data_IF_829512812127
#
_entry.id   IF_829512812127
#
_cell.length_a   1.000
_cell.length_b   1.000
_cell.length_c   1.000
_cell.angle_alpha   90.00
_cell.angle_beta   90.00
_cell.angle_gamma   90.00
#
_symmetry.space_group_name_H-M   'P 1'
#
loop_
_entity.id
_entity.type
_entity.pdbx_description
1 polymer ?
#
# COMPACT_ATOMS: atom_id res chain seq x y z
N UNK A 1 -35.76 -19.85 -63.59
CA UNK A 1 -36.25 -21.35 -62.28
C UNK A 1 -35.30 -21.26 -61.13
N UNK A 2 -35.90 -21.47 -60.34
CA UNK A 2 -35.57 -21.73 -59.50
C UNK A 2 -34.64 -20.59 -58.18
N UNK A 3 -34.51 -20.02 -57.35
CA UNK A 3 -35.37 -20.07 -55.88
C UNK A 3 -34.98 -20.82 -55.06
N UNK A 4 -34.32 -20.84 -54.24
CA UNK A 4 -34.38 -20.74 -52.94
C UNK A 4 -33.05 -19.87 -51.82
N UNK A 5 -33.59 -19.36 -51.07
CA UNK A 5 -34.09 -19.73 -49.64
C UNK A 5 -32.94 -19.53 -48.49
N UNK A 6 -32.68 -18.15 -48.12
CA UNK A 6 -32.72 -18.07 -46.20
C UNK A 6 -31.58 -18.88 -45.75
N UNK A 7 -30.55 -17.71 -44.75
CA UNK A 7 -29.97 -18.35 -43.64
C UNK A 7 -29.58 -17.11 -42.84
N UNK A 8 -30.32 -16.75 -42.03
CA UNK A 8 -30.08 -15.52 -41.11
C UNK A 8 -28.80 -16.05 -39.64
N UNK A 9 -28.21 -15.54 -39.63
CA UNK A 9 -26.56 -16.23 -39.04
C UNK A 9 -26.33 -15.07 -37.86
N UNK A 10 -27.25 -15.23 -37.09
CA UNK A 10 -26.80 -14.43 -35.86
C UNK A 10 -26.08 -14.70 -35.31
N UNK A 11 -24.77 -13.44 -35.03
CA UNK A 11 -23.74 -13.81 -34.62
C UNK A 11 -23.34 -13.54 -32.98
N UNK A 12 -23.63 -14.59 -32.02
CA UNK A 12 -24.31 -14.57 -30.77
C UNK A 12 -22.46 -14.35 -30.11
N UNK A 13 -22.49 -13.05 -29.36
CA UNK A 13 -20.86 -13.32 -28.81
C UNK A 13 -20.55 -14.61 -27.87
N UNK A 14 -19.57 -14.74 -27.80
CA UNK A 14 -19.58 -16.03 -26.87
C UNK A 14 -17.85 -14.73 -26.55
N UNK A 15 -17.72 -14.21 -25.10
CA UNK A 15 -17.31 -14.22 -24.32
C UNK A 15 -15.87 -14.89 -23.81
N UNK A 16 -14.89 -15.44 -24.65
CA UNK A 16 -13.83 -16.50 -23.78
C UNK A 16 -13.43 -15.98 -22.59
N UNK A 17 -14.63 -16.49 -21.68
CA UNK A 17 -14.06 -16.46 -20.70
C UNK A 17 -12.77 -17.68 -20.17
N UNK A 18 -11.55 -16.75 -20.05
CA UNK A 18 -10.32 -17.33 -19.80
C UNK A 18 -10.27 -18.71 -18.47
N UNK A 19 -10.30 -19.60 -18.80
CA UNK A 19 -10.51 -20.44 -18.41
C UNK A 19 -8.93 -20.18 -17.21
N UNK A 20 -8.85 -19.58 -16.18
CA UNK A 20 -7.99 -19.51 -15.19
C UNK A 20 -7.10 -20.78 -14.85
N UNK A 21 -5.97 -21.53 -14.62
CA UNK A 21 -5.83 -22.75 -14.86
C UNK A 21 -5.74 -22.89 -12.98
N UNK A 22 -6.18 -24.00 -13.02
CA UNK A 22 -6.89 -24.62 -11.80
C UNK A 22 -4.82 -24.91 -11.17
N UNK A 23 -3.67 -24.32 -11.24
CA UNK A 23 -2.84 -24.74 -10.77
C UNK A 23 -2.48 -23.97 -9.46
N UNK A 24 -1.76 -24.34 -8.64
CA UNK A 24 -1.39 -23.82 -7.51
C UNK A 24 -0.17 -22.55 -7.68
N UNK A 25 -0.74 -21.27 -7.31
CA UNK A 25 0.23 -20.13 -7.27
C UNK A 25 1.63 -20.32 -6.76
N UNK A 26 2.32 -20.55 -7.22
CA UNK A 26 3.96 -20.66 -6.32
C UNK A 26 4.12 -19.18 -6.21
N UNK A 27 5.00 -18.91 -4.48
CA UNK A 27 5.61 -18.11 -4.11
C UNK A 27 6.79 -17.63 -5.12
N UNK A 28 7.28 -16.24 -5.23
CA UNK A 28 8.84 -16.02 -5.75
C UNK A 28 9.15 -15.06 -5.20
N UNK A 29 10.47 -14.90 -4.67
CA UNK A 29 11.10 -13.91 -4.81
C UNK A 29 11.80 -12.76 -5.85
N UNK A 30 11.36 -11.73 -6.21
CA UNK A 30 11.81 -11.00 -7.37
C UNK A 30 13.14 -9.89 -6.84
N UNK A 31 14.30 -9.95 -7.29
CA UNK A 31 14.88 -9.14 -7.17
C UNK A 31 15.39 -8.20 -8.10
N UNK A 32 15.59 -6.63 -7.75
CA UNK A 32 15.50 -5.70 -8.58
C UNK A 32 16.83 -4.96 -8.13
N UNK A 33 16.89 -3.80 -9.64
CA UNK A 33 18.40 -3.07 -8.91
C UNK A 33 17.64 -1.93 -8.01
N UNK A 34 18.58 -1.43 -7.04
CA UNK A 34 18.07 -0.58 -6.01
C UNK A 34 17.96 0.88 -6.97
N UNK A 35 16.73 1.89 -6.17
CA UNK A 35 16.33 3.04 -7.19
C UNK A 35 17.40 3.70 -7.74
N UNK A 36 17.59 4.30 -8.88
CA UNK A 36 18.46 5.46 -8.99
C UNK A 36 18.60 6.75 -8.62
N UNK A 37 17.94 7.06 -7.81
CA UNK A 37 17.69 8.37 -6.56
C UNK A 37 16.80 7.92 -5.50
N UNK A 38 16.11 8.74 -4.42
CA UNK A 38 16.02 8.52 -3.36
C UNK A 38 14.62 8.44 -3.70
N UNK A 39 13.58 7.73 -2.88
CA UNK A 39 12.24 7.94 -3.42
C UNK A 39 11.72 7.59 -4.90
N UNK A 40 12.57 7.23 -5.76
CA UNK A 40 12.31 6.33 -6.85
C UNK A 40 11.92 5.13 -6.64
N UNK A 41 10.79 4.40 -7.43
CA UNK A 41 10.65 3.23 -7.91
C UNK A 41 12.15 1.83 -8.01
N UNK A 42 11.93 0.77 -7.77
CA UNK A 42 13.01 0.10 -8.36
C UNK A 42 13.45 -0.32 -9.15
N UNK A 43 14.72 -0.33 -9.65
CA UNK A 43 15.16 -0.38 -11.26
C UNK A 43 14.92 -1.75 -11.73
N UNK A 44 15.61 -1.75 -12.46
CA UNK A 44 15.25 -3.59 -13.63
C UNK A 44 14.87 -4.71 -12.64
N UNK A 45 14.64 -5.93 -13.47
CA UNK A 45 14.46 -7.33 -12.57
C UNK A 45 16.00 -7.86 -12.64
N UNK A 46 16.72 -8.45 -11.81
CA UNK A 46 18.04 -9.07 -11.90
C UNK A 46 17.70 -10.20 -11.76
N UNK A 47 17.06 -10.86 -11.08
CA UNK A 47 16.72 -12.59 -10.75
C UNK A 47 15.61 -12.37 -10.19
N UNK A 48 14.94 -13.77 -10.30
CA UNK A 48 13.86 -14.29 -9.96
C UNK A 48 14.04 -15.58 -9.45
N UNK A 49 13.64 -15.65 -7.84
CA UNK A 49 14.24 -16.96 -7.05
C UNK A 49 12.49 -17.29 -7.16
N UNK A 50 12.11 -18.36 -7.79
CA UNK A 50 11.10 -19.24 -7.32
C UNK A 50 10.85 -20.27 -6.69
N UNK A 51 10.15 -20.38 -5.81
CA UNK A 51 9.88 -21.29 -4.36
C UNK A 51 9.76 -22.56 -5.16
N UNK A 52 10.29 -23.33 -4.29
CA UNK A 52 10.02 -25.13 -4.33
C UNK A 52 8.66 -25.47 -4.07
N UNK A 53 8.33 -25.18 -2.84
CA UNK A 53 7.31 -25.15 -2.14
C UNK A 53 6.71 -23.80 -1.63
N UNK A 54 5.67 -23.58 -1.72
CA UNK A 54 4.98 -22.39 -1.05
C UNK A 54 5.39 -22.19 0.96
N UNK A 55 5.50 -20.90 0.95
CA UNK A 55 5.49 -20.92 2.82
C UNK A 55 4.35 -21.51 3.28
N UNK A 56 4.77 -22.59 4.51
CA UNK A 56 3.47 -22.79 5.69
C UNK A 56 3.26 -21.82 6.09
N UNK A 57 3.67 -20.58 6.24
CA UNK A 57 3.53 -19.45 7.12
C UNK A 57 3.84 -18.28 6.72
N UNK A 58 3.46 -16.56 6.72
CA UNK A 58 4.32 -16.10 6.75
C UNK A 58 3.64 -14.91 7.74
N UNK A 59 4.38 -14.12 7.81
CA UNK A 59 4.24 -13.17 9.29
C UNK A 59 4.93 -11.70 8.50
N UNK A 60 3.48 -10.66 8.80
CA UNK A 60 3.62 -9.44 8.35
C UNK A 60 3.32 -8.42 9.34
N UNK A 61 4.57 -7.24 9.92
CA UNK A 61 4.18 -6.39 10.54
C UNK A 61 4.48 -5.08 10.62
N UNK A 62 3.43 -4.66 10.67
CA UNK A 62 3.49 -2.61 10.60
C UNK A 62 3.85 -2.06 11.60
N UNK A 63 4.82 -1.32 12.46
CA UNK A 63 4.81 -0.37 13.03
C UNK A 63 4.32 0.84 12.90
N UNK A 64 3.85 1.67 13.98
CA UNK A 64 3.72 2.84 14.30
C UNK A 64 4.12 3.68 15.46
N UNK A 65 4.17 4.55 15.84
CA UNK A 65 5.47 5.43 16.97
C UNK A 65 4.15 6.32 17.39
N UNK A 66 3.91 6.54 19.08
CA UNK A 66 3.25 7.42 19.35
C UNK A 66 3.93 8.09 20.35
N UNK A 67 4.38 8.95 20.91
CA UNK A 67 4.93 9.78 22.01
C UNK A 67 3.64 10.29 22.89
N UNK A 68 4.05 10.60 24.22
CA UNK A 68 3.45 11.05 24.97
C UNK A 68 4.73 12.57 26.01
N UNK A 69 4.02 13.18 26.07
CA UNK A 69 5.02 13.48 26.70
C UNK A 69 4.38 13.62 28.70
N UNK A 70 4.50 12.94 29.34
CA UNK A 70 3.93 12.55 30.89
C UNK A 70 4.66 14.08 31.73
N UNK A 71 3.68 14.26 32.26
CA UNK A 71 3.86 15.76 33.15
C UNK A 71 3.76 14.93 34.81
N UNK A 72 4.93 15.55 35.25
CA UNK A 72 5.27 14.93 36.83
C UNK A 72 4.36 15.51 38.04
N UNK A 73 2.99 16.50 37.42
CA UNK A 73 1.97 16.14 38.53
C UNK A 73 0.54 15.91 37.98
N UNK A 74 0.54 15.20 36.85
CA UNK A 74 -1.23 14.79 35.77
C UNK A 74 -1.28 13.69 37.04
N UNK A 75 -2.41 13.30 37.72
CA UNK A 75 -3.41 12.32 37.85
C UNK A 75 -3.92 11.65 36.73
N UNK A 76 -4.02 11.47 35.74
CA UNK A 76 -4.09 11.10 34.37
C UNK A 76 -2.85 10.88 33.04
N UNK A 77 -3.06 9.95 32.30
CA UNK A 77 -2.12 9.93 31.20
C UNK A 77 -2.37 10.93 30.31
N UNK A 78 -1.15 11.44 29.88
CA UNK A 78 -1.21 12.43 28.88
C UNK A 78 -1.95 11.40 27.12
N UNK A 79 -2.26 12.41 26.71
CA UNK A 79 -2.61 12.05 24.95
C UNK A 79 -1.69 12.09 24.47
N UNK A 80 -1.61 10.68 23.46
CA UNK A 80 -0.98 10.33 22.80
C UNK A 80 -0.51 11.05 21.42
N UNK A 81 0.61 11.32 21.23
CA UNK A 81 0.94 12.04 19.69
C UNK A 81 1.59 11.41 18.80
N UNK A 82 0.44 11.13 17.78
CA UNK A 82 1.22 10.36 16.47
C UNK A 82 2.46 10.85 15.56
N UNK A 83 3.71 9.85 16.03
CA UNK A 83 5.26 10.46 15.35
C UNK A 83 5.25 10.09 14.44
N UNK A 84 4.37 9.21 13.48
CA UNK A 84 4.70 8.25 12.01
C UNK A 84 5.03 6.58 11.95
N UNK A 85 4.23 6.64 10.46
CA UNK A 85 4.12 5.11 10.57
C UNK A 85 5.41 4.52 10.49
N UNK A 86 5.91 2.92 11.01
CA UNK A 86 6.83 2.67 10.28
C UNK A 86 7.02 2.03 9.18
N UNK A 87 8.02 0.96 8.90
CA UNK A 87 7.91 0.04 7.77
C UNK A 87 7.12 -0.95 8.14
N UNK A 88 6.68 -1.61 7.12
CA UNK A 88 6.44 -3.71 7.03
C UNK A 88 7.37 -3.94 7.49
N UNK A 89 7.49 -5.01 7.95
CA UNK A 89 8.40 -6.01 8.04
C UNK A 89 7.65 -7.12 7.79
N UNK A 90 8.61 -8.10 6.65
CA UNK A 90 7.87 -9.51 6.39
C UNK A 90 8.73 -10.16 6.58
N UNK A 91 8.66 -11.61 7.41
CA UNK A 91 9.06 -13.03 8.04
C UNK A 91 8.79 -14.11 7.04
N UNK A 92 9.32 -14.83 6.68
CA UNK A 92 8.97 -16.12 5.63
C UNK A 92 10.00 -16.95 6.03
N UNK A 93 9.63 -18.30 5.90
CA UNK A 93 10.63 -19.84 5.72
C UNK A 93 10.23 -19.95 4.29
N UNK A 94 11.49 -20.61 3.97
CA UNK A 94 11.64 -20.92 2.43
C UNK A 94 11.97 -22.28 2.62
N UNK A 95 11.47 -23.53 2.37
CA UNK A 95 11.94 -24.76 2.32
C UNK A 95 12.45 -25.17 1.05
N UNK A 96 13.59 -25.79 0.79
CA UNK A 96 13.98 -25.98 -0.70
C UNK A 96 15.20 -27.72 -0.40
N UNK A 97 14.03 -28.66 -1.41
CA UNK A 97 14.32 -29.70 -1.50
C UNK A 97 15.34 -30.20 -2.51
N UNK A 98 16.76 -30.95 -2.67
CA UNK A 98 17.09 -31.75 -3.84
C UNK A 98 17.06 -33.10 -3.86
N UNK A 99 16.22 -33.60 -2.80
CA UNK A 99 16.78 -35.29 -2.51
C UNK A 99 15.88 -36.30 -3.48
N UNK A 100 14.67 -35.63 -4.59
CA UNK A 100 14.78 -36.62 -5.19
C UNK A 100 15.72 -36.98 -6.48
N UNK A 101 16.15 -35.35 -6.96
CA UNK A 101 17.29 -35.57 -8.18
C UNK A 101 18.95 -35.69 -7.70
N UNK A 102 19.16 -35.52 -6.61
CA UNK A 102 20.35 -35.47 -6.17
C UNK A 102 21.19 -34.53 -6.95
N UNK A 103 20.64 -33.38 -7.10
CA UNK A 103 21.13 -32.09 -7.93
C UNK A 103 21.52 -31.08 -6.87
N UNK A 104 22.21 -30.00 -7.85
CA UNK A 104 22.56 -28.66 -7.26
C UNK A 104 21.36 -27.81 -6.99
N UNK A 105 20.54 -27.56 -7.17
CA UNK A 105 19.56 -26.51 -7.15
C UNK A 105 19.24 -26.43 -6.05
N UNK A 106 19.60 -26.51 -4.54
CA UNK A 106 19.66 -26.02 -3.55
C UNK A 106 20.68 -24.82 -3.31
N UNK A 107 21.58 -25.23 -3.47
CA UNK A 107 22.86 -24.33 -3.55
C UNK A 107 22.74 -23.36 -4.34
N UNK A 108 22.26 -23.82 -5.88
CA UNK A 108 22.08 -22.95 -6.51
C UNK A 108 21.03 -21.56 -6.28
N UNK A 109 19.67 -22.04 -5.85
CA UNK A 109 18.52 -21.34 -4.87
C UNK A 109 19.78 -20.21 -4.02
N UNK A 110 20.06 -20.74 -3.05
CA UNK A 110 20.62 -20.14 -1.93
C UNK A 110 21.73 -19.18 -1.97
N UNK A 111 22.06 -19.42 -3.17
CA UNK A 111 23.30 -18.27 -3.77
C UNK A 111 22.53 -16.95 -4.21
N UNK A 112 21.66 -17.67 -5.03
CA UNK A 112 20.75 -16.34 -5.99
C UNK A 112 19.89 -15.53 -4.53
N UNK A 113 19.55 -16.04 -3.70
CA UNK A 113 19.14 -15.25 -2.51
C UNK A 113 20.34 -14.51 -1.70
N UNK A 114 21.50 -15.17 -1.60
CA UNK A 114 22.53 -14.83 -1.17
C UNK A 114 22.70 -13.35 -2.05
N UNK A 115 23.10 -12.91 -3.30
CA UNK A 115 22.36 -11.99 -4.24
C UNK A 115 22.07 -10.70 -3.77
N UNK A 116 20.68 -10.95 -3.26
CA UNK A 116 20.03 -10.04 -2.61
C UNK A 116 20.56 -9.04 -1.57
N UNK A 117 21.83 -10.19 -0.46
CA UNK A 117 22.31 -9.07 0.49
C UNK A 117 23.82 -9.05 -0.19
N UNK A 118 23.86 -8.49 -1.20
CA UNK A 118 25.19 -7.77 -1.95
C UNK A 118 24.93 -6.70 -3.03
N UNK A 119 25.56 -5.88 -2.54
CA UNK A 119 25.23 -4.56 -3.36
C UNK A 119 25.56 -4.85 -4.80
N UNK A 120 24.64 -4.23 -5.58
CA UNK A 120 24.32 -4.24 -7.37
C UNK A 120 26.25 -4.10 -7.33
N UNK A 121 26.48 -4.79 -8.90
CA UNK A 121 27.83 -3.38 -9.43
C UNK A 121 27.68 -2.47 -10.09
N UNK A 122 26.25 -2.40 -10.53
CA UNK A 122 25.66 -0.89 -10.90
C UNK A 122 25.66 -0.01 -9.54
N UNK A 123 25.38 -0.10 -8.13
CA UNK A 123 25.58 0.37 -7.41
C UNK A 123 26.91 0.94 -7.05
N UNK A 124 28.02 -0.27 -7.45
CA UNK A 124 29.74 -0.03 -6.62
C UNK A 124 30.24 1.07 -7.65
N UNK A 125 29.73 0.76 -9.22
CA UNK A 125 29.97 2.12 -10.25
C UNK A 125 29.83 3.06 -9.95
N UNK A 126 28.74 3.56 -9.43
CA UNK A 126 28.00 4.79 -9.07
C UNK A 126 28.71 5.02 -7.90
N UNK A 127 29.92 4.60 -6.80
CA UNK A 127 30.04 5.17 -5.44
C UNK A 127 29.17 4.97 -4.70
N UNK A 128 28.09 4.39 -4.80
CA UNK A 128 26.85 4.48 -3.72
C UNK A 128 26.39 3.04 -3.64
N UNK A 129 27.20 2.13 -3.03
CA UNK A 129 26.55 1.00 -2.41
C UNK A 129 24.93 0.80 -2.21
N UNK A 130 24.58 0.26 -2.62
CA UNK A 130 23.14 0.27 -2.68
C UNK A 130 22.68 -1.39 -2.50
N UNK A 131 22.19 -2.60 -1.50
CA UNK A 131 21.67 -3.72 -1.63
C UNK A 131 20.10 -3.66 -2.60
N UNK A 132 19.97 -4.74 -3.50
CA UNK A 132 19.08 -5.01 -4.27
C UNK A 132 17.72 -4.72 -3.33
N UNK A 133 16.61 -4.60 -4.26
CA UNK A 133 15.65 -4.38 -3.57
C UNK A 133 14.64 -5.68 -4.13
N UNK A 134 14.22 -6.08 -3.10
CA UNK A 134 13.14 -7.58 -3.39
C UNK A 134 12.25 -7.38 -3.44
N UNK A 135 10.70 -8.08 -3.81
CA UNK A 135 9.73 -8.14 -3.95
C UNK A 135 9.21 -9.03 -3.64
N UNK A 136 8.91 -9.83 -2.32
CA UNK A 136 8.11 -11.02 -2.48
C UNK A 136 6.71 -11.56 -2.82
N UNK A 137 6.22 -12.33 -4.63
CA UNK A 137 4.99 -12.20 -5.06
C UNK A 137 4.51 -13.64 -4.64
N UNK A 138 3.08 -13.43 -4.70
CA UNK A 138 2.45 -14.99 -4.19
C UNK A 138 1.00 -14.79 -4.04
N UNK A 139 0.75 -15.03 -5.80
CA UNK A 139 -1.05 -15.20 -5.93
C UNK A 139 -1.55 -13.65 -6.38
N UNK A 140 -2.24 -13.53 -5.63
CA UNK A 140 -2.61 -12.50 -5.87
C UNK A 140 -2.82 -11.46 -4.39
N UNK A 141 -2.54 -11.58 -3.45
CA UNK A 141 -2.13 -11.30 -2.40
C UNK A 141 -1.36 -10.01 -2.39
N UNK A 142 -2.20 -8.98 -2.34
CA UNK A 142 -1.65 -7.58 -2.51
C UNK A 142 -1.06 -7.24 -1.22
N UNK A 143 -1.48 -7.22 -0.17
CA UNK A 143 -1.14 -7.09 0.92
C UNK A 143 0.50 -7.68 1.19
N UNK A 144 0.84 -8.34 0.87
CA UNK A 144 1.94 -9.09 0.79
C UNK A 144 3.57 -8.60 0.10
N UNK A 145 2.98 -8.30 -1.44
CA UNK A 145 3.91 -7.53 -2.23
C UNK A 145 3.77 -6.56 -2.20
N UNK A 146 5.04 -5.84 -1.35
CA UNK A 146 5.62 -5.27 -1.76
C UNK A 146 7.20 -5.01 -1.67
N UNK A 147 7.44 -3.51 -2.29
CA UNK A 147 9.27 -3.60 -2.09
C UNK A 147 9.69 -3.17 -1.04
N UNK A 148 11.05 -3.71 -0.72
CA UNK A 148 11.70 -4.44 0.19
C UNK A 148 13.35 -4.47 0.23
N UNK A 149 13.86 -4.41 1.37
CA UNK A 149 15.34 -4.34 1.42
C UNK A 149 15.47 -6.01 2.10
N UNK A 150 16.34 -6.90 1.09
CA UNK A 150 16.38 -7.80 2.28
C UNK A 150 17.09 -7.39 3.65
N UNK A 151 16.52 -7.52 4.65
CA UNK A 151 16.98 -7.05 6.06
C UNK A 151 17.96 -8.38 6.79
N UNK A 152 17.72 -9.09 6.67
CA UNK A 152 17.64 -10.66 6.83
C UNK A 152 18.14 -12.05 6.24
N UNK A 153 19.00 -12.92 6.41
CA UNK A 153 18.77 -14.19 5.85
C UNK A 153 19.45 -14.73 6.55
N UNK A 154 19.09 -16.49 6.34
CA UNK A 154 19.61 -16.95 7.56
C UNK A 154 18.92 -18.27 6.92
N UNK A 155 20.16 -19.56 6.64
CA UNK A 155 19.98 -20.63 5.93
C UNK A 155 20.37 -21.46 6.73
N UNK A 156 19.92 -22.92 7.16
CA UNK A 156 20.20 -24.11 8.04
C UNK A 156 19.77 -25.11 7.15
N UNK A 157 21.46 -25.89 6.79
CA UNK A 157 21.18 -26.54 5.85
C UNK A 157 20.98 -27.87 6.61
N UNK A 158 20.47 -28.91 5.68
CA UNK A 158 19.98 -29.86 6.62
C UNK A 158 19.75 -31.34 5.46
N UNK A 159 20.79 -32.63 5.76
CA UNK A 159 20.66 -33.56 4.80
C UNK A 159 21.98 -33.47 3.57
N UNK A 160 23.03 -34.07 3.82
CA UNK A 160 24.33 -33.40 2.70
C UNK A 160 23.97 -35.01 1.77
N UNK A 161 24.77 -34.73 0.72
CA UNK A 161 25.11 -35.90 -0.10
C UNK A 161 26.04 -36.36 0.31
N UNK A 162 26.28 -37.55 -0.17
CA UNK A 162 28.00 -38.11 0.21
C UNK A 162 29.13 -37.51 -0.22
N UNK A 163 28.99 -36.59 -1.38
CA UNK A 163 30.09 -35.67 -1.74
C UNK A 163 30.16 -34.26 -0.78
N UNK A 164 29.09 -34.28 0.03
CA UNK A 164 29.05 -33.07 1.05
C UNK A 164 28.35 -32.18 0.84
N UNK A 165 27.50 -31.90 -0.32
CA UNK A 165 26.37 -30.91 -1.11
C UNK A 165 25.22 -31.19 -0.38
N UNK A 166 24.67 -29.85 0.17
CA UNK A 166 23.03 -29.83 0.48
C UNK A 166 22.52 -30.18 0.18
N UNK A 167 21.48 -31.63 0.36
CA UNK A 167 19.94 -31.34 -0.37
C UNK A 167 18.81 -30.73 0.44
N UNK A 168 19.33 -30.16 1.30
CA UNK A 168 17.93 -29.51 1.67
C UNK A 168 18.33 -28.41 2.38
N UNK A 169 17.85 -27.53 1.66
CA UNK A 169 17.91 -26.19 3.14
C UNK A 169 16.75 -25.75 3.81
N UNK A 170 16.61 -25.11 5.03
CA UNK A 170 15.69 -23.82 5.52
C UNK A 170 16.34 -22.65 5.33
N UNK A 171 15.59 -21.42 4.71
CA UNK A 171 16.09 -20.25 4.47
C UNK A 171 14.85 -19.73 5.39
N UNK A 172 15.01 -18.68 6.13
CA UNK A 172 14.53 -17.60 7.23
C UNK A 172 15.10 -16.72 6.46
N UNK A 173 13.69 -15.59 5.85
CA UNK A 173 14.18 -14.27 5.35
C UNK A 173 13.29 -13.43 5.80
N UNK A 174 14.20 -12.43 5.93
CA UNK A 174 13.01 -10.66 6.49
C UNK A 174 13.38 -9.41 5.73
N UNK A 175 12.35 -9.41 5.58
CA UNK A 175 12.21 -8.39 4.05
C UNK A 175 11.74 -7.25 5.15
N UNK A 176 12.63 -5.83 4.79
CA UNK A 176 11.90 -4.67 5.69
C UNK A 176 11.63 -3.71 4.26
N UNK A 177 10.84 -2.76 4.18
CA UNK A 177 9.56 -1.93 3.54
C UNK A 177 10.78 -0.99 3.24
N UNK A 178 11.03 -0.97 1.65
CA UNK A 178 12.17 0.32 0.97
C UNK A 178 11.74 1.37 0.61
N UNK A 179 10.43 1.62 -0.03
CA UNK A 179 9.34 2.32 -0.37
C UNK A 179 9.06 3.35 0.60
N UNK A 180 9.11 4.18 0.32
CA UNK A 180 9.03 5.53 0.82
C UNK A 180 7.85 6.37 -0.08
N UNK A 181 6.91 5.71 -0.67
CA UNK A 181 5.78 6.12 -1.28
C UNK A 181 4.36 6.20 -0.31
N UNK A 182 4.21 6.78 0.90
CA UNK A 182 3.09 7.57 0.67
C UNK A 182 2.27 8.05 -0.56
N UNK A 183 1.39 7.50 -1.25
CA UNK A 183 0.67 8.11 -2.59
C UNK A 183 0.49 9.51 -1.90
N UNK A 184 1.51 10.38 -2.97
CA UNK A 184 0.64 11.50 -2.01
C UNK A 184 -0.82 11.45 -1.10
N UNK A 185 -0.25 11.63 0.21
CA UNK A 185 -1.54 12.43 1.11
C UNK A 185 -1.68 14.01 0.03
N UNK A 186 -2.84 13.98 -0.72
CA UNK A 186 -3.67 15.00 -0.77
C UNK A 186 -4.37 15.54 0.39
N UNK A 187 -3.64 16.46 1.12
CA UNK A 187 -4.08 16.82 2.79
C UNK A 187 -5.56 17.58 2.56
N UNK A 188 -5.97 18.00 1.38
CA UNK A 188 -7.33 18.52 1.37
C UNK A 188 -8.63 17.38 1.73
N UNK A 189 -8.67 17.49 2.77
CA UNK A 189 -9.95 16.72 3.48
C UNK A 189 -9.97 17.11 4.98
N UNK A 190 -8.57 18.03 5.72
CA UNK A 190 -8.63 17.71 6.64
C UNK A 190 -8.61 19.62 7.75
N UNK A 191 -8.07 20.30 6.47
CA UNK A 191 -7.88 21.68 6.66
C UNK A 191 -9.44 22.12 7.42
N UNK A 192 -9.66 23.20 8.54
CA UNK A 192 -10.55 23.60 9.11
C UNK A 192 -11.25 24.62 7.89
N UNK A 193 -10.66 24.82 7.16
CA UNK A 193 -10.53 25.73 5.79
C UNK A 193 -11.86 24.90 5.14
N UNK A 194 -12.13 23.47 5.15
CA UNK A 194 -12.86 22.97 3.92
C UNK A 194 -13.88 23.70 3.87
N UNK A 195 -14.26 24.27 2.20
CA UNK A 195 -15.20 24.80 2.17
C UNK A 195 -15.86 23.84 1.40
N UNK A 196 -17.29 23.67 1.86
CA UNK A 196 -18.37 22.53 2.01
C UNK A 196 -19.75 23.12 0.97
N UNK A 197 -19.90 22.48 -0.09
CA UNK A 197 -21.13 22.55 -1.04
C UNK A 197 -22.33 21.91 -0.56
N UNK A 198 -23.17 22.34 -0.28
CA UNK A 198 -24.55 21.68 0.25
C UNK A 198 -25.59 22.27 -0.82
N UNK A 199 -26.37 21.37 -1.27
CA UNK A 199 -27.06 21.81 -2.35
C UNK A 199 -28.70 21.38 -1.81
N UNK A 200 -29.46 22.54 -1.34
CA UNK A 200 -30.57 23.22 -0.57
C UNK A 200 -32.01 21.99 -1.02
N UNK A 201 -32.33 21.68 -0.33
CA UNK A 201 -33.44 20.65 -0.33
C UNK A 201 -34.61 21.63 0.24
N UNK A 202 -35.92 20.96 -0.42
CA UNK A 202 -37.17 21.61 -0.09
C UNK A 202 -37.17 21.72 1.81
N UNK A 203 -37.04 22.51 2.31
CA UNK A 203 -37.40 22.77 3.56
C UNK A 203 -36.32 22.95 4.32
N UNK A 204 -34.71 23.36 3.73
CA UNK A 204 -33.65 23.71 4.43
C UNK A 204 -34.35 25.18 4.40
N UNK A 205 -33.43 25.78 5.80
CA UNK A 205 -33.10 27.15 6.04
C UNK A 205 -31.79 27.71 6.23
N UNK A 206 -31.22 28.63 6.30
CA UNK A 206 -29.88 29.05 6.23
C UNK A 206 -29.56 28.85 7.81
N UNK A 207 -30.27 29.07 9.24
CA UNK A 207 -30.11 28.94 10.28
C UNK A 207 -29.92 27.24 10.52
N UNK A 208 -30.82 26.65 9.77
CA UNK A 208 -30.68 24.58 10.18
C UNK A 208 -29.25 24.74 9.76
N UNK A 209 -28.80 24.95 8.26
CA UNK A 209 -27.19 25.17 7.62
C UNK A 209 -26.25 25.38 8.49
N UNK A 210 -26.31 26.27 9.20
CA UNK A 210 -25.30 27.44 9.69
C UNK A 210 -25.44 25.93 11.42
N UNK A 211 -26.46 25.63 12.03
CA UNK A 211 -26.36 25.20 13.27
C UNK A 211 -25.72 23.49 12.97
N UNK A 212 -26.18 22.94 11.09
CA UNK A 212 -25.51 21.81 10.84
C UNK A 212 -23.84 21.62 11.16
N UNK A 213 -23.08 22.81 10.67
CA UNK A 213 -21.85 22.81 10.17
C UNK A 213 -21.01 23.64 11.22
N UNK A 214 -21.46 24.54 11.57
CA UNK A 214 -20.60 25.17 12.80
C UNK A 214 -21.70 25.05 14.34
N UNK A 215 -22.66 24.70 14.24
CA UNK A 215 -22.83 24.14 15.84
C UNK A 215 -23.56 25.58 16.59
N UNK A 216 -23.76 26.26 15.55
CA UNK A 216 -24.40 27.71 15.53
C UNK A 216 -25.44 28.18 14.72
N UNK A 217 -26.88 28.48 15.42
CA UNK A 217 -27.47 28.63 14.12
C UNK A 217 -27.14 30.25 13.58
N UNK A 218 -26.85 31.31 14.66
CA UNK A 218 -26.50 32.68 14.14
C UNK A 218 -26.02 33.31 13.47
N UNK A 219 -24.51 31.89 12.91
CA UNK A 219 -23.58 31.99 11.96
C UNK A 219 -24.33 32.16 10.49
N UNK A 220 -25.33 31.65 10.34
CA UNK A 220 -26.13 31.70 8.71
C UNK A 220 -26.23 32.97 8.29
N UNK A 221 -25.74 34.39 8.59
CA UNK A 221 -24.92 35.47 7.83
C UNK A 221 -23.74 34.83 7.10
N UNK A 222 -22.48 34.02 7.71
CA UNK A 222 -21.57 34.09 6.70
C UNK A 222 -21.66 33.20 5.24
N UNK A 223 -23.18 32.12 5.73
CA UNK A 223 -23.27 31.43 4.41
C UNK A 223 -24.27 32.57 3.56
N UNK A 224 -24.48 33.16 3.98
CA UNK A 224 -25.37 34.28 3.02
C UNK A 224 -24.63 34.86 2.24
N UNK A 225 -23.42 35.89 2.89
CA UNK A 225 -22.68 36.61 2.41
C UNK A 225 -21.58 36.02 1.37
N UNK A 226 -21.60 34.61 1.53
CA UNK A 226 -20.66 33.47 1.04
C UNK A 226 -20.72 33.29 -0.23
N UNK A 227 -22.71 33.39 -0.48
CA UNK A 227 -23.38 33.18 -1.50
C UNK A 227 -24.06 33.97 -2.30
N UNK A 228 -23.99 35.57 -1.72
CA UNK A 228 -24.37 37.17 -2.33
C UNK A 228 -26.26 36.55 -2.29
N UNK A 229 -26.66 36.26 -1.22
CA UNK A 229 -27.86 36.11 -0.78
C UNK A 229 -28.75 37.31 0.07
N UNK A 230 -29.49 37.82 -0.59
CA UNK A 230 -29.99 39.11 -0.31
C UNK A 230 -31.19 39.04 0.85
N UNK A 231 -31.99 37.68 0.01
CA UNK A 231 -33.42 36.94 1.03
C UNK A 231 -32.81 36.11 1.71
N UNK A 232 -32.66 35.69 3.07
CA UNK A 232 -32.40 34.51 3.68
C UNK A 232 -33.55 33.22 4.07
N UNK A 233 -34.59 33.67 3.80
CA UNK A 233 -36.19 33.29 4.05
C UNK A 233 -36.32 32.49 2.56
N UNK A 234 -35.55 32.75 1.43
CA UNK A 234 -35.84 32.28 0.31
C UNK A 234 -34.80 31.74 -0.27
N UNK A 235 -34.56 30.02 -0.22
CA UNK A 235 -33.76 29.49 -0.64
C UNK A 235 -34.39 28.80 -1.89
N UNK A 236 -33.55 28.73 -3.38
CA UNK A 236 -34.27 27.97 -4.37
C UNK A 236 -34.24 26.68 -4.05
N UNK A 237 -34.39 25.17 -4.18
CA UNK A 237 -34.62 24.08 -3.91
C UNK A 237 -33.31 23.56 -4.95
N UNK A 238 -32.48 23.20 -5.27
CA UNK A 238 -31.15 22.03 -5.76
C UNK A 238 -30.45 23.85 -6.00
N UNK A 239 -30.47 24.54 -5.62
CA UNK A 239 -29.28 25.63 -5.81
C UNK A 239 -28.04 24.96 -4.68
N UNK A 240 -26.32 25.31 -5.41
CA UNK A 240 -25.61 24.86 -4.59
C UNK A 240 -25.18 26.06 -3.76
N UNK A 241 -25.04 25.51 -2.20
CA UNK A 241 -24.46 26.81 -1.33
C UNK A 241 -23.09 26.87 -1.10
N UNK A 242 -22.49 27.31 -0.74
CA UNK A 242 -21.22 27.44 -0.16
C UNK A 242 -21.05 27.52 1.07
N UNK A 243 -20.60 26.63 2.07
CA UNK A 243 -20.67 26.85 3.30
C UNK A 243 -18.70 26.97 3.41
N UNK A 244 -18.90 28.53 3.78
CA UNK A 244 -17.28 28.59 4.39
C UNK A 244 -17.02 27.88 5.85
N UNK A 245 -15.63 27.08 5.85
CA UNK A 245 -15.22 27.43 7.37
C UNK A 245 -14.99 28.10 8.12
N UNK A 246 -15.59 28.40 9.20
CA UNK A 246 -15.62 29.66 9.85
C UNK A 246 -13.81 29.21 11.04
N UNK A 247 -13.14 30.00 10.33
CA UNK A 247 -11.79 29.96 10.75
C UNK A 247 -12.51 30.85 12.71
N UNK A 248 -12.33 29.52 13.40
CA UNK A 248 -12.94 30.07 14.97
C UNK A 248 -12.06 31.34 15.46
N UNK A 249 -12.10 32.08 15.66
CA UNK A 249 -11.56 33.84 15.70
C UNK A 249 -10.98 33.54 17.33
N UNK A 250 -9.67 33.18 17.10
CA UNK A 250 -9.12 33.47 18.43
C UNK A 250 -9.15 34.26 18.96
N UNK A 251 -10.27 34.24 20.20
CA UNK A 251 -10.50 35.53 21.17
C UNK A 251 -9.39 36.17 21.56
N UNK A 252 -8.74 37.13 20.72
CA UNK A 252 -7.98 37.94 21.55
C UNK A 252 -8.46 39.44 21.84
N UNK A 253 -8.34 39.88 23.21
CA UNK A 253 -8.23 41.14 24.06
C UNK A 253 -9.91 41.54 24.62
N UNK A 254 -9.64 41.08 26.55
CA UNK A 254 -9.31 41.85 27.13
C UNK A 254 -9.89 41.29 28.54
#
# INVERSE_FOLDING_TARGET
MASKARAVAGKAGKAAKAFMGSGLVKAQLVIMEPPARSGAGPGARLATVQFQFNPGKLALSKSVEWRRKPARMAGQAALPEFVGSGPRSLSVDVFLDATAGHDNSVEERVEQLMIACVPTKASLRKKKPASPWVRFEWGTAKSVSFDGVLSSLSVDYSLFDVDGKPLRATCSLAIEEAGAGTPGQNPTSGSREARRTHQVVAGDSLAQLAWREYGDATAWRVIAEANDIDDPMVLVPGTELLVPGVAGETGEDR
#
